data_IF_474329950764
#
_entry.id   IF_474329950764
#
_cell.length_a   1.000
_cell.length_b   1.000
_cell.length_c   1.000
_cell.angle_alpha   90.00
_cell.angle_beta   90.00
_cell.angle_gamma   90.00
#
_symmetry.space_group_name_H-M   'P 1'
#
loop_
_entity.id
_entity.type
_entity.pdbx_description
1 polymer ?
#
# COMPACT_ATOMS: atom_id res chain seq x y z
N UNK A 1 2.59 -1.26 -8.98
CA UNK A 1 2.62 0.31 -9.79
C UNK A 1 1.64 0.36 -10.97
N UNK A 2 1.29 0.10 -11.20
CA UNK A 2 -0.01 0.20 -12.69
C UNK A 2 -1.26 0.10 -11.77
N UNK A 3 -1.34 0.32 -10.37
CA UNK A 3 -2.69 0.84 -9.56
C UNK A 3 -2.46 2.36 -9.58
N UNK A 4 -1.22 2.87 -9.19
CA UNK A 4 -1.18 4.35 -9.27
C UNK A 4 -0.91 5.31 -9.88
N UNK A 5 -0.31 4.42 -11.41
CA UNK A 5 0.03 5.25 -12.41
C UNK A 5 1.52 5.85 -12.34
N UNK A 6 2.04 5.67 -11.31
CA UNK A 6 3.45 6.33 -10.75
C UNK A 6 4.39 5.33 -10.78
N UNK A 7 5.75 6.07 -11.39
CA UNK A 7 6.94 5.40 -11.63
C UNK A 7 7.16 5.08 -10.16
N UNK A 8 8.72 3.56 -10.11
CA UNK A 8 9.26 3.05 -9.22
C UNK A 8 9.56 3.86 -8.32
N UNK A 9 10.88 5.02 -8.81
CA UNK A 9 11.04 5.81 -8.47
C UNK A 9 10.44 6.91 -7.28
N UNK A 10 9.44 6.83 -7.81
CA UNK A 10 8.26 7.62 -6.77
C UNK A 10 7.82 7.36 -5.83
N UNK A 11 6.85 6.03 -6.21
CA UNK A 11 6.44 5.17 -5.47
C UNK A 11 7.32 4.27 -4.37
N UNK A 12 8.62 3.91 -4.50
CA UNK A 12 8.93 3.38 -2.85
C UNK A 12 9.64 4.51 -1.75
N UNK A 13 9.96 5.74 -2.67
CA UNK A 13 9.95 6.92 -1.91
C UNK A 13 8.94 7.42 -0.63
N UNK A 14 7.85 7.71 -1.33
CA UNK A 14 7.03 7.83 -0.95
C UNK A 14 6.66 7.08 0.07
N UNK A 15 6.51 5.45 -0.33
CA UNK A 15 6.13 4.46 0.81
C UNK A 15 7.08 4.30 2.12
N UNK A 16 8.42 4.82 2.34
CA UNK A 16 9.58 4.89 3.03
C UNK A 16 9.26 6.06 3.87
N UNK A 17 8.50 7.35 3.17
CA UNK A 17 8.57 8.65 4.11
C UNK A 17 7.18 8.31 5.15
N UNK A 18 6.27 7.40 4.57
CA UNK A 18 5.34 7.59 5.07
C UNK A 18 5.08 6.68 6.13
N UNK A 19 6.59 5.52 6.13
CA UNK A 19 6.82 4.39 6.79
C UNK A 19 7.43 5.17 7.72
N UNK A 20 8.70 5.93 8.05
CA UNK A 20 9.43 6.66 8.42
C UNK A 20 8.62 7.38 9.74
N UNK A 21 7.26 8.09 8.92
CA UNK A 21 6.53 8.81 9.91
C UNK A 21 5.70 8.10 10.73
N UNK A 22 5.20 6.64 10.47
CA UNK A 22 4.68 6.16 11.66
C UNK A 22 3.28 6.01 10.82
N UNK A 23 2.65 6.11 9.77
CA UNK A 23 1.56 6.49 9.11
C UNK A 23 1.21 4.31 8.60
N UNK A 24 2.63 4.05 7.87
CA UNK A 24 2.34 2.63 7.54
C UNK A 24 3.14 1.93 7.83
N UNK A 25 2.83 0.57 8.59
CA UNK A 25 3.75 -0.72 8.48
C UNK A 25 4.24 -1.39 7.30
N UNK A 26 5.21 -2.38 7.52
CA UNK A 26 5.94 -3.07 6.52
C UNK A 26 6.10 -4.75 6.93
N UNK A 27 5.16 -5.53 5.84
CA UNK A 27 5.98 -6.87 6.18
C UNK A 27 6.34 -7.74 5.21
N UNK A 28 7.35 -8.59 5.38
CA UNK A 28 7.36 -9.38 4.51
C UNK A 28 6.74 -10.65 4.34
N UNK A 29 6.71 -11.06 3.15
CA UNK A 29 5.89 -12.17 3.16
C UNK A 29 6.58 -13.24 3.73
N UNK A 30 5.84 -14.66 3.87
CA UNK A 30 6.36 -15.94 4.52
C UNK A 30 7.47 -16.22 2.96
N UNK A 31 8.54 -16.45 4.01
CA UNK A 31 9.81 -16.86 2.76
C UNK A 31 9.13 -18.16 2.35
N UNK A 32 8.41 -19.45 3.03
CA UNK A 32 7.76 -20.49 2.44
C UNK A 32 6.97 -20.33 1.18
N UNK A 33 6.26 -19.18 1.34
CA UNK A 33 5.24 -18.99 0.15
C UNK A 33 5.85 -18.77 -0.73
N UNK A 34 6.69 -18.01 -0.71
CA UNK A 34 7.52 -17.32 -1.88
C UNK A 34 8.36 -18.28 -2.34
N UNK A 35 9.20 -19.15 -2.02
CA UNK A 35 9.40 -20.49 -2.62
C UNK A 35 8.97 -21.77 -3.25
N UNK A 36 7.30 -21.73 -2.87
CA UNK A 36 6.58 -22.14 -3.25
C UNK A 36 6.52 -21.71 -4.93
N UNK A 37 6.26 -20.20 -4.75
CA UNK A 37 6.24 -19.58 -5.97
C UNK A 37 7.44 -19.36 -6.84
N UNK A 38 8.27 -19.78 -6.23
CA UNK A 38 9.50 -20.07 -7.37
C UNK A 38 10.16 -18.33 -7.69
N UNK A 39 9.39 -17.57 -6.76
CA UNK A 39 9.58 -15.94 -6.76
C UNK A 39 10.17 -14.77 -5.46
N UNK A 40 10.85 -13.99 -5.37
CA UNK A 40 11.46 -13.24 -4.39
C UNK A 40 10.21 -13.35 -3.38
N UNK A 41 10.47 -12.91 -1.91
CA UNK A 41 9.39 -12.54 -1.18
C UNK A 41 8.91 -10.77 -1.60
N UNK A 42 7.41 -10.67 -1.47
CA UNK A 42 6.88 -9.46 -1.43
C UNK A 42 6.77 -8.95 0.21
N UNK A 43 7.17 -7.23 -0.17
CA UNK A 43 6.68 -6.70 0.84
C UNK A 43 5.73 -5.93 1.21
N UNK A 44 4.93 -6.30 2.19
CA UNK A 44 3.52 -5.99 1.88
C UNK A 44 3.22 -4.66 2.83
N UNK A 45 2.67 -3.33 2.45
CA UNK A 45 2.15 -2.04 3.15
C UNK A 45 0.53 -2.34 3.87
N UNK A 46 0.73 -1.46 5.28
CA UNK A 46 -0.87 -1.44 5.77
C UNK A 46 -0.58 -0.50 6.40
N UNK A 47 -2.05 0.38 6.64
CA UNK A 47 -2.14 1.77 7.05
C UNK A 47 -2.12 1.33 8.62
N UNK A 48 -1.40 2.50 9.35
CA UNK A 48 -1.27 1.98 10.90
C UNK A 48 -2.48 2.45 11.46
N UNK A 49 -2.81 2.77 13.07
CA UNK A 49 -4.20 3.82 13.33
C UNK A 49 -3.80 5.34 13.05
N UNK A 50 -2.19 5.82 13.07
CA UNK A 50 -1.97 6.96 13.00
C UNK A 50 -1.86 6.97 11.68
N UNK A 51 -1.94 6.49 10.73
CA UNK A 51 -2.02 6.16 9.08
C UNK A 51 -3.85 6.57 9.00
N UNK A 52 -4.42 5.66 9.33
CA UNK A 52 -5.70 6.07 9.06
C UNK A 52 -6.51 7.32 9.33
N UNK A 53 -6.07 7.78 10.40
CA UNK A 53 -6.27 9.00 11.04
C UNK A 53 -5.86 10.54 10.33
N UNK A 54 -4.58 9.80 9.82
CA UNK A 54 -3.56 11.06 8.92
C UNK A 54 -4.23 11.36 7.23
N UNK A 55 -5.06 9.51 6.67
CA UNK A 55 -6.05 9.85 5.43
C UNK A 55 -6.98 10.49 5.72
N UNK A 56 -7.86 10.22 6.90
CA UNK A 56 -9.24 11.08 6.62
C UNK A 56 -8.76 12.64 7.04
N UNK A 57 -8.28 12.98 7.94
CA UNK A 57 -7.74 14.41 7.78
C UNK A 57 -7.06 14.69 6.17
N UNK A 58 -7.09 13.96 5.39
CA UNK A 58 -6.09 14.53 4.39
C UNK A 58 -7.29 14.51 3.15
N UNK A 59 -8.67 13.45 2.96
CA UNK A 59 -9.28 13.40 2.59
C UNK A 59 -10.67 14.77 2.92
N UNK A 60 -10.35 15.23 4.10
CA UNK A 60 -11.07 16.44 4.69
C UNK A 60 -10.47 17.75 4.38
N UNK A 61 -9.47 17.93 4.08
CA UNK A 61 -8.63 18.91 3.16
C UNK A 61 -8.53 18.63 2.02
N UNK A 62 -8.67 17.85 1.03
CA UNK A 62 -8.83 18.07 -0.01
C UNK A 62 -9.93 16.61 -1.18
N UNK A 63 -11.14 17.18 -0.44
CA UNK A 63 -11.85 16.44 -0.67
C UNK A 63 -12.45 15.83 -2.32
N UNK A 64 -11.60 16.51 -3.35
CA UNK A 64 -11.59 16.03 -4.65
C UNK A 64 -10.62 14.61 -4.72
N UNK A 65 -9.58 14.10 -4.09
CA UNK A 65 -9.26 12.88 -3.26
C UNK A 65 -9.96 12.06 -3.66
N UNK A 66 -10.90 12.06 -3.03
CA UNK A 66 -12.20 10.76 -2.95
C UNK A 66 -12.20 10.38 -4.20
N UNK A 67 -13.14 11.42 -5.17
CA UNK A 67 -13.21 11.18 -6.39
C UNK A 67 -12.38 10.51 -7.57
N UNK A 68 -11.31 10.85 -7.09
CA UNK A 68 -9.68 10.31 -7.71
C UNK A 68 -9.63 9.12 -7.55
N UNK A 69 -9.66 8.82 -5.94
CA UNK A 69 -9.31 7.41 -5.51
C UNK A 69 -10.49 6.24 -6.12
N UNK A 70 -11.65 7.01 -6.23
CA UNK A 70 -12.82 6.06 -6.70
C UNK A 70 -12.75 5.37 -8.31
N UNK A 71 -11.75 5.89 -8.91
CA UNK A 71 -11.44 6.30 -10.44
C UNK A 71 -10.05 5.50 -10.34
N UNK A 72 -9.32 5.28 -9.68
CA UNK A 72 -8.26 4.29 -9.64
C UNK A 72 -8.52 3.04 -10.24
N UNK A 73 -8.11 2.29 -11.15
CA UNK A 73 -8.12 0.69 -11.25
C UNK A 73 -8.30 -0.27 -9.78
N UNK A 74 -9.22 -0.72 -9.61
CA UNK A 74 -8.98 -1.24 -7.99
C UNK A 74 -8.60 -2.86 -8.77
N UNK A 75 -7.18 -2.91 -8.59
CA UNK A 75 -6.77 -4.60 -9.03
C UNK A 75 -6.98 -4.96 -7.47
N UNK A 76 -7.82 -6.17 -7.67
CA UNK A 76 -7.75 -7.29 -6.19
C UNK A 76 -6.52 -7.31 -6.28
N UNK A 77 -6.17 -6.40 -4.14
CA UNK A 77 -5.42 -7.19 -3.37
C UNK A 77 -5.59 -8.78 -3.52
N UNK A 78 -4.99 -9.87 -3.85
CA UNK A 78 -4.78 -11.13 -3.81
C UNK A 78 -6.00 -11.53 -2.37
N UNK A 79 -6.64 -11.97 -2.28
CA UNK A 79 -7.54 -12.38 -1.31
C UNK A 79 -6.30 -13.66 -0.42
N UNK A 80 -6.02 -12.90 0.82
CA UNK A 80 -5.34 -14.09 1.54
C UNK A 80 -6.14 -14.81 1.74
N UNK A 81 -5.74 -16.00 0.99
CA UNK A 81 -6.16 -17.48 1.50
C UNK A 81 -5.80 -17.91 2.93
N UNK A 82 -6.88 -17.10 3.59
CA UNK A 82 -6.39 -18.25 4.96
C UNK A 82 -7.06 -19.39 5.11
N UNK A 83 -5.96 -20.10 4.79
CA UNK A 83 -6.65 -21.74 5.45
C UNK A 83 -5.89 -22.51 7.13
#
# INVERSE_FOLDING_TARGET
MDCTGLPSGTVYPALRRLQESGLVGSEWEKEAAAQLDQRPARKYYSLETAGESALDAALRRYPLLERVAENLPQKSLGQKKTE
#
